data_IF_030955913034
#
_entry.id   IF_030955913034
#
_cell.length_a   1.000
_cell.length_b   1.000
_cell.length_c   1.000
_cell.angle_alpha   90.00
_cell.angle_beta   90.00
_cell.angle_gamma   90.00
#
_symmetry.space_group_name_H-M   'P 1'
#
loop_
_entity.id
_entity.type
_entity.pdbx_description
1 polymer ?
#
# COMPACT_ATOMS: atom_id res chain seq x y z
N UNK A 1 -6.93 7.20 16.90
CA UNK A 1 -6.85 6.78 15.54
C UNK A 1 -5.57 5.58 15.47
N UNK A 2 -5.67 4.45 14.79
CA UNK A 2 -4.84 3.48 14.85
C UNK A 2 -3.38 4.17 14.24
N UNK A 3 -2.42 3.18 14.36
CA UNK A 3 -0.85 3.22 14.33
C UNK A 3 -0.81 3.35 12.47
N UNK A 4 -2.05 2.24 11.77
CA UNK A 4 -2.00 2.08 10.60
C UNK A 4 -2.50 3.31 9.93
N UNK A 5 -3.62 4.05 10.81
CA UNK A 5 -4.20 4.80 10.46
C UNK A 5 -3.26 6.43 9.92
N UNK A 6 -2.15 6.49 10.72
CA UNK A 6 -1.31 7.40 10.86
C UNK A 6 -0.22 7.55 9.04
N UNK A 7 -0.41 5.94 9.27
CA UNK A 7 0.69 5.99 7.28
C UNK A 7 -0.23 6.69 6.69
N UNK A 8 -1.71 5.72 6.58
CA UNK A 8 -2.26 6.41 5.30
C UNK A 8 -2.60 8.12 5.56
N UNK A 9 -2.77 8.36 6.17
CA UNK A 9 -2.80 9.79 6.07
C UNK A 9 -1.57 10.67 6.17
N UNK A 10 -0.92 10.23 6.19
CA UNK A 10 0.85 10.78 5.29
C UNK A 10 0.97 10.32 3.71
N UNK A 11 0.60 9.43 3.56
CA UNK A 11 0.88 9.04 2.40
C UNK A 11 -0.01 9.41 1.54
N UNK A 12 -1.41 10.00 1.89
CA UNK A 12 -2.65 10.88 1.07
C UNK A 12 -1.87 12.10 1.23
N UNK A 13 -1.31 12.61 1.93
CA UNK A 13 -0.78 14.20 2.09
C UNK A 13 0.29 14.37 1.37
N UNK A 14 1.85 13.23 1.14
CA UNK A 14 2.85 13.55 0.79
C UNK A 14 2.49 13.12 -1.44
N UNK A 15 1.54 12.55 -1.19
CA UNK A 15 0.79 12.12 -2.82
C UNK A 15 -0.01 13.34 -3.11
N UNK A 16 -0.66 14.31 -2.13
CA UNK A 16 -0.84 15.32 -2.67
C UNK A 16 -2.06 15.53 -3.29
N UNK A 17 -3.09 14.84 -2.48
CA UNK A 17 -4.42 14.83 -3.17
C UNK A 17 -5.56 15.44 -2.81
N UNK A 18 -6.52 15.98 -3.79
CA UNK A 18 -6.90 17.45 -4.24
C UNK A 18 -8.32 16.42 -4.57
N UNK A 19 -9.32 17.08 -3.99
CA UNK A 19 -10.69 17.10 -3.99
C UNK A 19 -10.87 17.02 -6.31
N UNK A 20 -11.90 16.50 -6.92
CA UNK A 20 -12.02 16.34 -7.84
C UNK A 20 -10.62 15.22 -8.48
N UNK A 21 -9.79 15.15 -7.67
CA UNK A 21 -8.92 13.64 -8.61
C UNK A 21 -9.23 12.69 -8.47
N UNK A 22 -8.17 11.75 -9.71
CA UNK A 22 -8.43 10.35 -9.57
C UNK A 22 -7.40 9.48 -8.98
N UNK A 23 -7.61 8.42 -8.06
CA UNK A 23 -6.37 7.73 -7.26
C UNK A 23 -6.70 6.29 -7.54
N UNK A 24 -5.32 5.63 -7.81
CA UNK A 24 -5.03 4.37 -7.20
C UNK A 24 -4.45 3.85 -6.56
N UNK A 25 -5.33 3.00 -5.14
CA UNK A 25 -4.46 2.43 -4.14
C UNK A 25 -4.22 0.90 -4.45
N UNK A 26 -3.34 0.56 -4.76
CA UNK A 26 -2.56 -0.57 -5.25
C UNK A 26 -2.26 -1.51 -4.02
N UNK A 27 -2.56 -2.67 -3.99
CA UNK A 27 -2.69 -3.69 -2.36
C UNK A 27 -3.26 -2.79 -1.71
N UNK A 28 -4.71 -2.76 -1.86
CA UNK A 28 -5.31 -1.50 -0.87
C UNK A 28 -5.91 -2.41 0.40
N UNK A 29 -5.73 -3.65 0.84
CA UNK A 29 -5.91 -4.64 1.30
C UNK A 29 -7.59 -4.67 1.71
N UNK A 30 -7.81 -4.04 3.38
CA UNK A 30 -8.93 -4.02 3.76
C UNK A 30 -9.55 -2.16 3.58
N UNK A 31 -9.19 -1.51 2.78
CA UNK A 31 -9.45 -0.54 2.26
C UNK A 31 -8.18 0.80 2.40
N UNK A 32 -7.61 0.30 3.10
CA UNK A 32 -6.59 2.07 2.99
C UNK A 32 -5.17 1.70 2.59
N UNK A 33 -4.60 2.86 2.09
CA UNK A 33 -5.28 4.17 2.31
C UNK A 33 -6.57 4.65 1.75
N UNK A 34 -7.12 4.07 -0.04
CA UNK A 34 -8.12 4.14 -0.71
C UNK A 34 -9.23 5.01 0.16
N UNK A 35 -9.69 4.57 1.23
CA UNK A 35 -10.78 5.57 2.03
C UNK A 35 -10.73 6.68 2.92
N UNK A 36 -9.35 6.76 3.23
CA UNK A 36 -9.00 8.18 3.25
C UNK A 36 -8.70 9.02 1.72
N UNK A 37 -7.69 8.48 0.54
CA UNK A 37 -8.08 8.99 -0.20
C UNK A 37 -9.62 9.75 -0.71
N UNK A 38 -10.31 8.59 -0.45
CA UNK A 38 -12.07 8.78 -1.37
C UNK A 38 -12.69 10.04 -0.55
N UNK A 39 -12.19 10.44 0.60
CA UNK A 39 -12.83 11.60 1.51
C UNK A 39 -12.41 12.44 1.46
N UNK A 40 -11.09 12.81 0.52
CA UNK A 40 -10.27 13.98 0.34
C UNK A 40 -11.32 14.34 -1.37
N UNK A 41 -10.90 13.12 -2.23
CA UNK A 41 -11.17 13.69 -3.69
C UNK A 41 -12.87 13.45 -3.63
N UNK A 42 -13.82 13.13 -2.91
CA UNK A 42 -15.32 13.65 -3.04
C UNK A 42 -15.48 14.96 -1.95
N UNK A 43 -14.80 15.52 -1.56
CA UNK A 43 -15.18 16.36 -0.77
C UNK A 43 -15.48 17.68 -1.73
N UNK A 44 -15.76 17.63 -2.80
CA UNK A 44 -15.84 18.73 -4.03
C UNK A 44 -16.93 18.36 -4.86
N UNK A 45 -17.43 18.03 -5.84
CA UNK A 45 -18.38 17.70 -6.68
C UNK A 45 -18.74 16.20 -6.68
N UNK A 46 -18.92 15.73 -8.08
CA UNK A 46 -18.82 14.57 -8.35
C UNK A 46 -17.71 13.47 -9.33
N UNK A 47 -16.92 14.52 -9.35
CA UNK A 47 -15.54 14.00 -10.39
C UNK A 47 -14.49 13.07 -9.64
N UNK A 48 -14.32 13.31 -8.12
CA UNK A 48 -13.04 12.67 -7.33
C UNK A 48 -13.49 10.86 -7.65
N UNK A 49 -12.52 10.26 -7.64
CA UNK A 49 -12.82 8.50 -7.89
C UNK A 49 -11.41 8.41 -7.43
N UNK A 50 -11.48 6.84 -6.99
CA UNK A 50 -10.73 5.96 -6.42
C UNK A 50 -10.98 5.10 -6.66
N UNK A 51 -9.83 4.31 -7.35
CA UNK A 51 -10.11 2.76 -7.47
C UNK A 51 -8.85 1.92 -6.55
N UNK A 52 -9.73 1.27 -5.78
CA UNK A 52 -8.67 0.27 -4.94
C UNK A 52 -8.98 -1.19 -5.74
N UNK A 53 -7.10 -1.65 -5.05
CA UNK A 53 -7.11 -3.22 -5.77
C UNK A 53 -6.36 -3.91 -4.98
N UNK A 54 -6.63 -5.19 -4.93
CA UNK A 54 -6.29 -6.29 -4.20
C UNK A 54 -6.14 -7.70 -4.91
N UNK A 55 -5.07 -8.06 -4.62
CA UNK A 55 -5.43 -10.04 -5.03
C UNK A 55 -6.28 -10.73 -4.11
N UNK A 56 -6.82 -10.26 -3.00
CA UNK A 56 -7.82 -10.74 -2.06
C UNK A 56 -9.03 -10.39 -2.18
N UNK A 57 -9.90 -11.54 -3.07
CA UNK A 57 -11.05 -10.77 -2.79
C UNK A 57 -11.50 -10.90 -1.18
N UNK A 58 -11.32 -11.77 -0.73
CA UNK A 58 -12.19 -11.54 1.09
C UNK A 58 -11.50 -10.13 1.65
N UNK A 59 -10.59 -9.76 0.97
CA UNK A 59 -10.22 -8.34 2.06
C UNK A 59 -10.86 -7.23 0.89
N UNK A 60 -10.94 -7.35 0.01
CA UNK A 60 -12.09 -6.24 -0.69
C UNK A 60 -13.18 -6.48 -0.65
N UNK A 61 -13.67 -7.52 0.32
CA UNK A 61 -15.27 -7.37 0.21
C UNK A 61 -15.50 -6.73 1.92
N UNK A 62 -14.20 -6.88 3.25
CA UNK A 62 -14.00 -6.07 3.93
C UNK A 62 -13.93 -4.67 3.60
N UNK A 63 -13.69 -4.12 2.52
CA UNK A 63 -12.99 -2.99 2.44
C UNK A 63 -14.08 -2.33 1.72
N UNK A 64 -14.82 -3.18 0.80
CA UNK A 64 -16.29 -2.71 0.26
C UNK A 64 -17.42 -2.26 1.34
N UNK A 65 -17.21 -3.05 2.30
CA UNK A 65 -18.67 -3.56 3.67
C UNK A 65 -17.86 -1.84 4.66
N UNK A 66 -16.77 -1.39 4.55
CA UNK A 66 -16.15 -0.11 5.35
C UNK A 66 -16.03 0.69 4.70
N UNK A 67 -16.35 0.89 3.33
CA UNK A 67 -16.43 2.05 2.22
C UNK A 67 -18.14 2.02 2.33
N UNK A 68 -19.23 1.65 2.32
CA UNK A 68 -19.99 1.46 2.57
C UNK A 68 -20.73 2.13 3.37
N UNK A 69 -20.32 1.44 4.75
CA UNK A 69 -20.49 2.21 5.81
C UNK A 69 -20.70 3.41 6.43
N UNK A 70 -19.68 4.15 5.15
CA UNK A 70 -19.15 5.84 5.47
C UNK A 70 -19.56 6.36 3.79
N UNK A 71 -20.68 6.18 3.50
CA UNK A 71 -21.48 6.43 2.37
C UNK A 71 -20.45 6.70 0.99
N UNK A 72 -19.25 5.94 0.94
CA UNK A 72 -18.23 6.21 0.07
C UNK A 72 -18.33 5.22 -1.40
N UNK A 73 -19.37 4.63 -1.71
CA UNK A 73 -19.69 3.76 -2.51
C UNK A 73 -19.45 3.82 -3.77
N UNK A 74 -19.61 5.65 -3.81
CA UNK A 74 -20.22 6.38 -5.35
C UNK A 74 -18.60 6.56 -5.55
N UNK A 75 -17.63 6.90 -5.23
CA UNK A 75 -16.18 7.68 -4.95
C UNK A 75 -15.03 6.71 -5.27
N UNK A 76 -15.73 5.00 -4.75
CA UNK A 76 -14.41 4.14 -4.81
C UNK A 76 -14.68 2.87 -5.29
N UNK A 77 -14.45 2.55 -5.94
CA UNK A 77 -14.50 1.14 -6.82
C UNK A 77 -13.75 0.44 -6.46
N UNK A 78 -13.58 -1.09 -5.68
CA UNK A 78 -12.93 -1.77 -5.49
C UNK A 78 -12.41 -3.23 -6.59
N UNK A 79 -11.60 -3.54 -7.15
CA UNK A 79 -10.99 -4.53 -8.07
C UNK A 79 -10.62 -5.47 -7.45
N UNK A 80 -10.88 -6.75 -7.99
CA UNK A 80 -9.70 -8.10 -7.77
C UNK A 80 -8.84 -7.83 -8.93
N UNK A 81 -7.46 -7.18 -8.88
CA UNK A 81 -6.25 -7.09 -9.80
C UNK A 81 -5.09 -7.32 -9.04
N UNK A 82 -3.83 -8.41 -9.52
CA UNK A 82 -2.17 -8.61 -9.84
C UNK A 82 -1.83 -7.05 -9.63
N UNK A 83 -1.45 -6.72 -8.76
CA UNK A 83 -0.04 -5.46 -8.74
C UNK A 83 0.70 -5.21 -9.48
N UNK A 84 1.41 -7.02 -9.92
CA UNK A 84 2.09 -7.57 -11.27
C UNK A 84 1.31 -7.24 -13.05
N UNK A 85 0.16 -7.07 -12.66
CA UNK A 85 -0.40 -7.32 -14.07
C UNK A 85 -1.50 -6.20 -14.40
N UNK A 86 -1.17 -5.02 -13.52
CA UNK A 86 -1.90 -3.85 -13.31
C UNK A 86 -2.68 -3.47 -14.58
N UNK A 87 -1.59 -3.39 -15.64
CA UNK A 87 -2.22 -2.92 -17.44
C UNK A 87 -2.75 -3.29 -18.02
N UNK A 88 -3.15 -5.01 -17.58
CA UNK A 88 -4.03 -5.61 -18.13
C UNK A 88 -5.37 -5.55 -17.64
N UNK A 89 -5.15 -5.69 -16.22
CA UNK A 89 -6.92 -5.04 -15.40
C UNK A 89 -7.46 -3.69 -15.87
N UNK A 90 -6.61 -2.72 -15.33
CA UNK A 90 -7.43 -1.86 -16.06
C UNK A 90 -7.95 -1.27 -17.44
N UNK A 91 -8.50 -0.01 -17.65
CA UNK A 91 -8.70 0.14 -18.98
C UNK A 91 -7.75 1.19 -19.12
N UNK A 92 -7.52 0.96 -20.71
CA UNK A 92 -6.13 1.80 -20.91
C UNK A 92 -6.88 3.25 -21.99
N UNK A 93 -7.36 3.87 -21.81
CA UNK A 93 -7.55 5.21 -22.22
C UNK A 93 -6.78 6.43 -21.46
N UNK A 94 -6.72 7.76 -22.20
CA UNK A 94 -6.55 9.02 -21.91
C UNK A 94 -7.25 9.62 -20.50
N UNK A 95 -8.47 9.14 -20.47
CA UNK A 95 -8.70 9.00 -19.35
C UNK A 95 -8.75 8.14 -17.96
N UNK A 96 -7.68 7.18 -18.37
CA UNK A 96 -7.47 6.39 -17.07
C UNK A 96 -6.18 6.41 -16.46
N UNK A 97 -5.42 7.40 -16.55
CA UNK A 97 -4.28 7.95 -15.95
C UNK A 97 -4.71 8.59 -14.38
N UNK A 98 -4.14 8.12 -13.45
CA UNK A 98 -4.75 8.89 -11.89
C UNK A 98 -3.28 9.71 -11.56
N UNK A 99 -3.98 10.70 -11.10
CA UNK A 99 -3.25 11.85 -10.57
C UNK A 99 -2.65 11.62 -9.36
N UNK A 100 -2.93 10.71 -8.47
CA UNK A 100 -2.15 9.87 -7.50
C UNK A 100 -2.18 8.29 -7.69
N UNK A 101 -0.94 7.63 -7.10
CA UNK A 101 -0.67 6.60 -6.94
C UNK A 101 -0.32 5.99 -5.28
N UNK A 102 -0.77 5.24 -4.48
CA UNK A 102 -0.75 4.85 -3.54
C UNK A 102 -0.26 3.46 -3.15
N UNK A 103 0.29 2.80 -2.71
CA UNK A 103 0.41 1.70 -1.99
C UNK A 103 1.62 1.63 -0.44
N UNK A 104 0.47 1.38 0.23
CA UNK A 104 0.84 0.92 1.23
C UNK A 104 1.36 -0.82 1.75
N UNK A 105 2.22 -0.43 2.63
CA UNK A 105 3.16 -2.10 2.37
C UNK A 105 2.77 -2.92 1.57
N UNK A 106 2.55 -2.68 0.41
CA UNK A 106 2.42 -3.63 -0.55
C UNK A 106 3.33 -3.87 -1.72
N UNK A 107 4.21 -2.76 -1.71
CA UNK A 107 5.31 -3.40 -2.95
C UNK A 107 6.64 -4.31 -2.32
N UNK A 108 6.67 -4.78 -0.70
CA UNK A 108 7.41 -5.75 -0.42
C UNK A 108 6.92 -7.08 -0.64
N UNK A 109 5.56 -7.24 -0.79
CA UNK A 109 5.32 -8.44 -1.27
C UNK A 109 5.51 -8.96 -2.51
N UNK A 110 5.88 -8.04 -3.44
CA UNK A 110 5.49 -8.22 -4.83
C UNK A 110 7.15 -9.12 -5.38
N UNK A 111 6.93 -9.99 -5.98
CA UNK A 111 8.46 -11.08 -6.61
C UNK A 111 8.78 -10.14 -7.80
N UNK A 112 7.76 -9.32 -8.60
CA UNK A 112 8.73 -8.45 -9.31
C UNK A 112 8.50 -7.35 -9.28
N UNK A 113 9.47 -6.64 -8.39
CA UNK A 113 9.25 -4.72 -7.91
C UNK A 113 9.35 -4.13 -9.45
N UNK A 114 10.30 -4.50 -10.09
CA UNK A 114 10.75 -3.28 -11.39
C UNK A 114 9.06 -3.71 -12.76
N UNK A 115 8.71 -4.60 -13.09
CA UNK A 115 7.22 -4.72 -13.77
C UNK A 115 5.84 -3.74 -12.82
N UNK A 116 6.26 -4.11 -11.81
CA UNK A 116 4.86 -3.51 -11.01
C UNK A 116 5.34 -2.05 -10.90
N UNK A 117 6.70 -1.46 -10.42
CA UNK A 117 6.59 0.08 -10.95
C UNK A 117 6.97 0.52 -12.26
N UNK A 118 7.42 -0.29 -13.25
CA UNK A 118 7.07 0.29 -14.26
C UNK A 118 5.94 0.66 -14.92
N UNK A 119 4.94 -0.43 -14.36
CA UNK A 119 3.07 -0.29 -14.54
C UNK A 119 2.50 0.80 -13.78
N UNK A 120 2.76 0.81 -12.59
CA UNK A 120 2.43 1.94 -11.61
C UNK A 120 2.65 3.85 -12.42
N UNK A 121 4.62 3.59 -13.23
CA UNK A 121 4.66 4.67 -13.45
C UNK A 121 3.64 4.73 -14.81
N UNK A 122 3.61 3.90 -15.56
CA UNK A 122 2.54 3.88 -16.84
C UNK A 122 0.89 4.10 -16.63
N UNK A 123 0.70 4.40 -15.43
CA UNK A 123 -0.45 4.93 -15.12
C UNK A 123 -0.67 5.90 -14.68
N UNK A 124 0.74 6.72 -14.28
CA UNK A 124 0.39 7.84 -14.18
C UNK A 124 -0.11 8.73 -14.88
N UNK A 125 -1.22 10.40 -14.59
CA UNK A 125 -0.99 11.04 -15.12
C UNK A 125 0.25 12.07 -15.28
N UNK A 126 0.19 12.44 -16.13
CA UNK A 126 1.37 14.29 -16.51
C UNK A 126 1.64 14.68 -14.68
N UNK A 127 2.35 15.12 -14.28
CA UNK A 127 2.68 15.52 -13.20
C UNK A 127 1.96 15.39 -11.90
N UNK A 128 1.73 13.70 -12.26
CA UNK A 128 0.93 12.36 -10.91
C UNK A 128 2.16 12.16 -10.13
N UNK A 129 1.38 11.81 -8.91
CA UNK A 129 2.71 11.45 -7.75
C UNK A 129 2.27 9.67 -7.08
N UNK A 130 3.49 9.46 -6.95
CA UNK A 130 3.62 8.27 -6.46
C UNK A 130 3.75 8.04 -4.92
N UNK A 131 2.74 7.59 -3.80
CA UNK A 131 3.39 7.72 -2.54
C UNK A 131 3.34 6.37 -2.12
N UNK A 132 5.01 5.68 -1.44
CA UNK A 132 4.47 4.30 -0.83
C UNK A 132 5.09 4.21 0.55
N UNK A 133 4.71 3.25 1.10
CA UNK A 133 5.08 2.85 2.42
C UNK A 133 5.69 1.68 2.58
N UNK A 134 7.10 1.41 3.15
CA UNK A 134 7.93 0.10 3.59
C UNK A 134 7.91 0.50 5.23
N UNK A 135 8.24 -1.08 5.22
CA UNK A 135 8.85 -1.12 6.64
C UNK A 135 10.58 -1.26 6.78
N UNK A 136 10.80 -0.31 7.41
CA UNK A 136 12.85 -0.14 7.81
C UNK A 136 13.20 -1.62 8.34
N UNK A 137 14.23 -1.65 8.34
CA UNK A 137 15.01 -2.52 9.17
C UNK A 137 14.05 -3.15 10.23
N UNK A 138 14.61 -4.65 10.60
CA UNK A 138 14.29 -5.38 11.39
C UNK A 138 14.44 -4.58 12.89
N UNK A 139 15.59 -4.23 13.44
CA UNK A 139 15.83 -3.85 14.58
C UNK A 139 15.00 -2.16 14.65
N UNK A 140 13.97 -2.13 13.73
CA UNK A 140 13.58 -0.58 14.15
C UNK A 140 11.80 -1.24 14.14
N UNK A 141 11.51 -2.29 13.72
CA UNK A 141 10.21 -3.05 13.45
C UNK A 141 10.27 -4.50 14.70
N UNK A 142 10.00 -4.08 15.75
CA UNK A 142 9.90 -4.98 16.72
C UNK A 142 8.52 -5.76 16.87
N UNK A 143 7.60 -5.12 16.26
CA UNK A 143 6.24 -6.03 16.34
C UNK A 143 6.09 -7.16 15.01
N UNK A 144 7.48 -7.06 13.85
CA UNK A 144 7.53 -7.67 12.71
C UNK A 144 8.68 -8.89 13.44
N UNK A 145 10.22 -8.20 13.73
CA UNK A 145 11.05 -8.64 13.81
C UNK A 145 10.91 -9.94 14.83
N UNK A 146 10.69 -9.45 15.86
CA UNK A 146 10.54 -10.86 17.13
C UNK A 146 9.31 -11.90 16.99
N UNK A 147 8.23 -12.28 16.32
CA UNK A 147 7.82 -13.37 15.87
C UNK A 147 8.31 -13.81 14.99
N UNK A 148 9.04 -13.18 13.96
CA UNK A 148 9.66 -13.76 12.38
C UNK A 148 10.96 -14.84 13.69
N UNK A 149 11.78 -14.15 14.16
CA UNK A 149 12.84 -14.26 15.41
C UNK A 149 12.38 -15.67 15.85
N UNK A 150 11.48 -15.16 16.67
CA UNK A 150 10.99 -16.95 17.44
C UNK A 150 10.74 -18.01 16.67
N UNK A 151 9.80 -17.87 15.70
CA UNK A 151 9.79 -18.81 14.20
C UNK A 151 10.48 -19.63 13.64
N UNK A 152 12.16 -18.79 13.58
CA UNK A 152 13.15 -19.13 13.07
C UNK A 152 13.81 -19.95 13.68
N UNK A 153 14.86 -19.01 14.96
CA UNK A 153 15.02 -19.85 15.95
C UNK A 153 14.64 -20.87 17.03
N UNK A 154 13.47 -20.68 17.06
CA UNK A 154 12.70 -21.33 18.28
C UNK A 154 12.47 -22.73 17.62
N UNK A 155 11.36 -22.40 16.49
CA UNK A 155 10.99 -23.45 15.90
C UNK A 155 11.60 -24.19 14.24
N UNK A 156 12.76 -23.95 14.14
CA UNK A 156 13.52 -24.47 13.22
C UNK A 156 13.31 -23.83 12.07
N UNK A 157 12.25 -22.58 11.48
CA UNK A 157 11.96 -22.54 10.20
C UNK A 157 13.28 -22.21 9.53
N UNK A 158 13.11 -22.15 8.17
CA UNK A 158 14.45 -21.54 7.58
C UNK A 158 14.25 -19.98 7.85
N UNK A 159 15.40 -19.18 7.43
CA UNK A 159 15.30 -17.38 7.17
C UNK A 159 14.85 -17.50 6.10
N UNK A 160 14.17 -16.58 6.02
CA UNK A 160 13.85 -15.90 4.50
C UNK A 160 15.39 -15.59 3.63
N UNK A 161 15.09 -15.95 2.29
CA UNK A 161 16.53 -15.89 1.69
C UNK A 161 16.59 -14.40 1.46
N UNK A 162 17.84 -14.47 0.98
CA UNK A 162 18.12 -12.59 0.86
C UNK A 162 17.24 -12.41 -0.60
N UNK A 163 16.74 -10.99 -0.58
CA UNK A 163 16.19 -10.52 -1.73
C UNK A 163 14.71 -11.32 -2.52
N UNK A 164 14.00 -11.85 -1.28
CA UNK A 164 12.71 -12.79 -1.14
C UNK A 164 11.61 -11.41 -0.73
N UNK A 165 11.10 -11.86 -1.63
CA UNK A 165 9.75 -11.09 -0.73
C UNK A 165 9.27 -10.94 0.15
N UNK A 166 9.25 -10.12 1.07
CA UNK A 166 8.60 -10.06 2.41
C UNK A 166 8.67 -8.68 3.22
N UNK A 167 8.65 -8.51 4.26
CA UNK A 167 8.02 -6.75 5.17
C UNK A 167 9.22 -6.29 5.42
N UNK A 168 10.31 -7.24 4.77
CA UNK A 168 11.90 -6.18 5.16
C UNK A 168 12.98 -6.23 3.56
N UNK A 169 12.15 -6.63 2.54
CA UNK A 169 12.83 -6.94 1.33
C UNK A 169 12.91 -4.93 0.69
N UNK A 170 12.34 -4.39 1.03
CA UNK A 170 12.58 -3.08 1.04
C UNK A 170 12.90 -1.93 1.33
N UNK A 171 13.60 -2.44 2.72
CA UNK A 171 14.47 -1.90 3.96
C UNK A 171 15.60 -0.48 3.56
N UNK A 172 16.38 -1.07 2.27
CA UNK A 172 17.23 -0.31 2.20
C UNK A 172 16.57 0.85 1.29
N UNK A 173 16.31 1.69 1.84
CA UNK A 173 15.69 2.95 1.08
C UNK A 173 16.41 3.54 -0.34
N UNK A 174 18.02 3.62 -0.02
CA UNK A 174 18.31 4.04 -1.30
C UNK A 174 18.53 3.18 -2.59
N UNK A 175 18.36 1.79 -2.42
CA UNK A 175 18.18 0.71 -3.29
C UNK A 175 16.49 0.86 -3.68
N UNK A 176 15.42 1.32 -2.96
CA UNK A 176 13.90 1.85 -3.04
C UNK A 176 14.34 2.53 -4.66
N UNK A 177 14.23 3.75 -4.07
CA UNK A 177 15.20 4.90 -4.42
C UNK A 177 15.49 5.00 -6.15
N UNK A 178 16.40 4.06 -6.39
CA UNK A 178 17.21 3.76 -7.57
C UNK A 178 16.47 2.74 -8.05
N UNK A 179 15.84 1.97 -7.71
CA UNK A 179 14.61 1.45 -9.00
C UNK A 179 13.45 2.46 -9.04
N UNK A 180 12.76 3.42 -8.03
CA UNK A 180 12.15 4.03 -8.65
C UNK A 180 12.71 4.66 -10.07
N UNK A 181 13.27 5.68 -9.70
CA UNK A 181 14.76 6.68 -10.77
C UNK A 181 14.43 5.96 -11.76
N UNK A 182 14.74 4.32 -11.99
CA UNK A 182 15.46 3.20 -13.47
C UNK A 182 13.92 3.39 -13.87
N UNK A 183 13.17 3.37 -13.66
CA UNK A 183 11.79 3.09 -14.51
C UNK A 183 11.28 5.02 -14.99
N UNK A 184 11.81 5.63 -14.13
CA UNK A 184 11.73 7.49 -14.62
C UNK A 184 11.23 8.81 -13.68
N UNK A 185 10.64 8.22 -12.35
CA UNK A 185 10.08 8.78 -11.33
C UNK A 185 11.18 10.20 -10.74
N UNK A 186 10.84 11.09 -10.83
CA UNK A 186 11.65 12.22 -10.43
C UNK A 186 11.58 12.78 -9.18
N UNK A 187 11.99 13.61 -8.13
CA UNK A 187 11.71 14.33 -7.11
C UNK A 187 11.73 13.10 -6.25
N UNK A 188 12.43 12.60 -5.72
CA UNK A 188 12.51 10.94 -4.82
C UNK A 188 12.55 11.98 -3.82
N UNK A 189 11.63 11.38 -2.48
CA UNK A 189 11.83 12.18 -1.26
C UNK A 189 11.47 11.07 -0.27
N UNK A 190 12.28 10.89 0.64
CA UNK A 190 11.98 9.55 1.88
C UNK A 190 11.88 10.44 2.87
N UNK A 191 10.73 10.06 4.16
CA UNK A 191 10.92 10.36 5.57
C UNK A 191 10.90 8.50 6.46
N UNK A 192 11.03 8.85 7.51
CA UNK A 192 11.42 7.76 8.66
C UNK A 192 10.06 8.35 9.28
N UNK A 193 9.08 7.87 9.45
CA UNK A 193 7.36 7.39 10.54
C UNK A 193 7.56 6.50 11.50
N UNK A 194 7.59 6.93 12.27
CA UNK A 194 7.69 6.16 13.73
C UNK A 194 5.67 6.13 14.12
N UNK A 195 5.35 4.86 14.43
CA UNK A 195 4.33 4.25 15.04
C UNK A 195 4.28 3.34 15.75
N UNK A 196 3.33 3.51 16.91
CA UNK A 196 3.36 2.79 18.01
C UNK A 196 1.87 1.83 17.50
N UNK A 197 2.25 0.47 17.35
CA UNK A 197 1.10 -0.60 17.80
C UNK A 197 0.92 -1.21 19.42
N UNK A 198 -0.15 -0.36 19.53
CA UNK A 198 -1.27 -0.97 21.06
C UNK A 198 -1.66 -2.58 20.85
N UNK A 199 -1.67 -3.36 21.43
CA UNK A 199 -2.64 -4.32 21.67
C UNK A 199 -3.01 -4.38 23.03
N UNK A 200 -3.96 -5.25 23.37
CA UNK A 200 -4.58 -5.14 25.05
C UNK A 200 -4.10 -6.35 25.25
N UNK A 201 -3.67 -7.52 24.28
CA UNK A 201 -3.52 -8.65 24.75
C UNK A 201 -2.00 -9.37 23.88
N UNK A 202 -1.95 -10.68 23.95
CA UNK A 202 -0.85 -10.96 23.45
C UNK A 202 -1.25 -11.99 22.31
N UNK A 203 -2.40 -12.41 22.53
CA UNK A 203 -3.79 -13.24 21.63
C UNK A 203 -3.57 -12.24 20.58
N UNK A 204 -4.57 -11.02 21.20
CA UNK A 204 -4.76 -9.91 20.25
C UNK A 204 -3.41 -9.90 18.96
N UNK A 205 -2.45 -9.35 19.21
CA UNK A 205 -1.05 -9.12 18.69
C UNK A 205 -1.02 -10.13 17.98
N UNK A 206 -0.66 -11.54 18.12
CA UNK A 206 -0.23 -13.00 16.90
C UNK A 206 -2.01 -12.69 16.34
N UNK A 207 -3.19 -12.80 16.60
CA UNK A 207 -4.13 -12.49 15.49
C UNK A 207 -3.88 -11.06 14.73
N UNK A 208 -3.19 -10.34 15.15
CA UNK A 208 -2.77 -9.20 14.16
C UNK A 208 -1.47 -9.60 13.42
N UNK A 209 -0.57 -10.20 13.60
CA UNK A 209 0.28 -10.89 12.85
C UNK A 209 0.36 -11.43 12.41
N UNK A 210 -0.73 -12.58 12.53
CA UNK A 210 -1.04 -13.64 11.45
C UNK A 210 -1.49 -13.61 10.28
N UNK A 211 -3.00 -12.52 10.14
CA UNK A 211 -3.87 -11.78 9.52
C UNK A 211 -2.57 -10.72 8.61
N UNK A 212 -1.46 -10.07 9.10
CA UNK A 212 -0.67 -9.29 8.09
C UNK A 212 0.64 -10.69 7.52
N UNK A 213 0.91 -11.69 7.72
CA UNK A 213 1.96 -12.25 7.37
C UNK A 213 1.17 -13.50 6.53
N UNK A 214 0.11 -13.65 6.92
CA UNK A 214 -0.11 -14.88 5.91
C UNK A 214 -1.55 -14.60 5.00
N UNK A 215 -0.89 -13.61 4.12
CA UNK A 215 -2.20 -13.56 2.67
C UNK A 215 -1.13 -13.02 1.98
#
# INVERSE_FOLDING_TARGET
MSAAQKVSNRLVELAEIKPGQRVLDVATGIGEPAITAAKIVGAVGDDGHVVAIDISSQRLEIAKERAAALGLQNIIEFKEIDAENLLFGLPQSSSSYFNAILCRWGLMSLADLSSALDNIYGLLADEGRFATAVWSIPSKVPLLSIPMYIVTEQLGFPAPQPGSPGPFSLSDIDALKNSLSRVGFKDIHSEALTVTFGFVSAQEYVRFVRVMIIS
#
